data_IF_746029273078
#
_entry.id   IF_746029273078
#
_cell.length_a   1.000
_cell.length_b   1.000
_cell.length_c   1.000
_cell.angle_alpha   90.00
_cell.angle_beta   90.00
_cell.angle_gamma   90.00
#
_symmetry.space_group_name_H-M   'P 1'
#
loop_
_entity.id
_entity.type
_entity.pdbx_description
1 polymer ?
#
# COMPACT_ATOMS: atom_id res chain seq x y z
N UNK A 1 -43.08 -17.05 22.69
CA UNK A 1 -42.66 -16.44 21.03
C UNK A 1 -41.89 -15.13 21.41
N UNK A 2 -42.08 -14.20 22.42
CA UNK A 2 -40.95 -13.13 22.72
C UNK A 2 -39.79 -13.05 23.01
N UNK A 3 -39.57 -14.51 24.11
CA UNK A 3 -38.32 -14.25 24.43
C UNK A 3 -37.46 -14.86 22.85
N UNK A 4 -37.91 -15.82 22.22
CA UNK A 4 -37.45 -15.98 20.78
C UNK A 4 -36.73 -15.40 20.15
N UNK A 5 -37.76 -14.28 19.93
CA UNK A 5 -37.60 -13.01 18.94
C UNK A 5 -36.57 -12.03 19.63
N UNK A 6 -36.44 -11.65 21.00
CA UNK A 6 -35.56 -10.53 21.52
C UNK A 6 -33.88 -11.71 21.68
N UNK A 7 -34.11 -12.77 21.51
CA UNK A 7 -32.72 -13.30 21.87
C UNK A 7 -31.67 -13.47 20.35
N UNK A 8 -33.20 -13.42 19.27
CA UNK A 8 -32.78 -12.91 17.95
C UNK A 8 -32.15 -11.98 18.04
N UNK A 9 -32.98 -10.50 18.32
CA UNK A 9 -32.63 -9.63 17.75
C UNK A 9 -31.49 -9.06 19.28
N UNK A 10 -31.44 -9.06 19.97
CA UNK A 10 -30.23 -8.79 20.80
C UNK A 10 -28.39 -9.18 20.12
N UNK A 11 -28.09 -10.38 18.96
CA UNK A 11 -27.39 -10.07 18.27
C UNK A 11 -27.47 -9.82 17.17
N UNK A 12 -28.41 -9.51 16.69
CA UNK A 12 -28.63 -9.15 15.09
C UNK A 12 -27.80 -7.92 14.62
N UNK A 13 -27.77 -6.63 15.11
CA UNK A 13 -26.69 -5.47 14.99
C UNK A 13 -25.54 -5.79 14.84
N UNK A 14 -25.24 -6.82 15.64
CA UNK A 14 -23.22 -8.12 15.48
C UNK A 14 -23.50 -8.65 14.69
N UNK A 15 -24.48 -9.73 13.99
CA UNK A 15 -24.54 -9.82 12.79
C UNK A 15 -24.52 -9.52 11.93
N UNK A 16 -25.39 -8.29 11.78
CA UNK A 16 -25.25 -7.43 10.27
C UNK A 16 -24.16 -6.78 10.36
N UNK A 17 -23.52 -6.07 11.63
CA UNK A 17 -22.05 -5.50 11.31
C UNK A 17 -20.80 -6.70 10.97
N UNK A 18 -20.94 -7.85 11.48
CA UNK A 18 -19.99 -9.05 11.16
C UNK A 18 -20.52 -9.73 9.90
N UNK A 19 -22.01 -9.43 9.05
CA UNK A 19 -22.04 -10.36 7.76
C UNK A 19 -21.53 -9.21 6.78
N UNK A 20 -21.65 -7.81 7.07
CA UNK A 20 -21.55 -6.64 6.53
C UNK A 20 -19.48 -6.63 5.96
N UNK A 21 -19.23 -6.58 7.24
CA UNK A 21 -17.77 -6.80 7.32
C UNK A 21 -17.34 -7.70 6.48
N UNK A 22 -17.80 -9.14 6.31
CA UNK A 22 -17.30 -10.14 5.98
C UNK A 22 -17.95 -10.65 4.76
N UNK A 23 -18.98 -9.81 4.20
CA UNK A 23 -19.29 -9.38 2.86
C UNK A 23 -18.29 -8.95 2.21
N UNK A 24 -17.99 -7.43 2.94
CA UNK A 24 -16.94 -6.72 2.44
C UNK A 24 -15.35 -7.45 1.99
N UNK A 25 -15.06 -7.97 3.35
CA UNK A 25 -13.96 -9.22 2.87
C UNK A 25 -13.58 -10.16 2.37
N UNK A 26 -15.38 -10.79 1.79
CA UNK A 26 -15.04 -12.13 0.97
C UNK A 26 -15.59 -11.36 -0.24
N UNK A 27 -15.48 -10.16 -0.77
CA UNK A 27 -15.71 -9.60 -2.22
C UNK A 27 -14.16 -9.76 -2.74
N UNK A 28 -14.21 -10.19 -3.87
CA UNK A 28 -12.76 -10.31 -4.32
C UNK A 28 -12.02 -8.93 -5.02
N UNK A 29 -12.94 -8.18 -5.18
CA UNK A 29 -12.72 -6.37 -5.13
C UNK A 29 -12.44 -5.97 -3.87
N UNK A 30 -12.91 -6.14 -3.20
CA UNK A 30 -12.24 -5.25 -1.85
C UNK A 30 -11.26 -5.71 -0.88
N UNK A 31 -11.17 -7.02 -1.46
CA UNK A 31 -9.41 -7.59 -1.01
C UNK A 31 -8.68 -7.23 -1.78
N UNK A 32 -8.50 -6.94 -3.08
CA UNK A 32 -7.70 -6.17 -3.94
C UNK A 32 -7.46 -4.76 -3.39
N UNK A 33 -8.38 -4.18 -3.44
CA UNK A 33 -8.46 -2.57 -2.61
C UNK A 33 -7.53 -2.81 -1.21
N UNK A 34 -7.90 -3.39 -0.45
CA UNK A 34 -6.79 -3.39 0.81
C UNK A 34 -5.80 -3.87 1.01
N UNK A 35 -5.19 -5.16 0.29
CA UNK A 35 -4.05 -5.44 -0.33
C UNK A 35 -3.33 -4.27 -0.83
N UNK A 36 -4.21 -3.45 -1.60
CA UNK A 36 -3.34 -2.19 -2.60
C UNK A 36 -2.73 -0.72 -1.63
N UNK A 37 -4.39 -0.86 -0.70
CA UNK A 37 -3.72 0.41 0.46
C UNK A 37 -2.88 -0.24 1.52
N UNK A 38 -2.77 -1.67 1.72
CA UNK A 38 -1.71 -2.22 2.34
C UNK A 38 -0.51 -1.78 2.27
N UNK A 39 0.00 -2.26 0.58
CA UNK A 39 0.98 -1.76 -0.29
C UNK A 39 1.40 0.08 -0.48
N UNK A 40 0.25 0.28 -0.37
CA UNK A 40 1.05 2.15 0.13
C UNK A 40 1.10 2.06 1.17
N UNK A 41 0.86 1.47 2.40
CA UNK A 41 1.17 1.81 3.92
C UNK A 41 3.07 1.38 4.07
N UNK A 42 2.86 -0.07 3.41
CA UNK A 42 4.38 -0.41 3.77
C UNK A 42 5.09 0.26 2.54
N UNK A 43 4.59 0.87 1.50
CA UNK A 43 6.36 1.89 1.09
C UNK A 43 5.96 2.97 1.70
N UNK A 44 5.07 3.77 2.57
CA UNK A 44 5.07 4.99 3.38
C UNK A 44 5.93 4.09 4.55
N UNK A 45 6.13 3.44 5.13
CA UNK A 45 6.61 2.92 6.27
C UNK A 45 7.95 2.61 5.76
N UNK A 46 8.56 2.18 4.41
CA UNK A 46 9.57 1.78 3.76
C UNK A 46 10.03 2.94 3.49
N UNK A 47 9.62 3.96 3.06
CA UNK A 47 10.20 5.50 3.19
C UNK A 47 10.64 5.83 4.69
N UNK A 48 9.83 6.23 5.37
CA UNK A 48 10.80 6.15 7.00
C UNK A 48 11.52 5.41 7.40
N UNK A 49 11.67 4.43 7.07
CA UNK A 49 12.89 3.69 7.28
C UNK A 49 14.41 4.30 6.57
N UNK A 50 14.05 4.72 5.34
CA UNK A 50 15.03 5.32 4.99
C UNK A 50 15.55 6.51 5.05
N UNK A 51 14.31 7.40 5.49
CA UNK A 51 14.87 8.96 6.44
C UNK A 51 15.14 8.63 7.37
N UNK A 52 15.26 7.47 8.34
CA UNK A 52 15.54 7.30 9.16
C UNK A 52 17.16 7.00 9.57
N UNK A 53 17.51 5.67 8.17
CA UNK A 53 18.65 5.52 7.92
C UNK A 53 19.69 6.33 7.70
N UNK A 54 19.05 8.08 6.70
CA UNK A 54 19.58 8.94 6.36
C UNK A 54 20.03 9.23 7.70
N UNK A 55 19.11 9.69 8.60
CA UNK A 55 19.64 10.57 9.75
C UNK A 55 20.46 10.14 10.43
N UNK A 56 20.63 8.73 10.12
CA UNK A 56 21.58 8.02 11.87
C UNK A 56 23.02 7.86 10.49
N UNK A 57 22.78 8.27 9.53
CA UNK A 57 24.57 8.55 9.14
C UNK A 57 25.02 9.77 9.60
N UNK A 58 23.74 10.68 9.04
CA UNK A 58 24.21 11.89 9.27
C UNK A 58 24.49 12.50 11.19
N UNK A 59 24.28 11.62 11.99
CA UNK A 59 24.45 11.51 13.29
C UNK A 59 26.27 10.57 13.55
N UNK A 60 26.39 10.31 12.57
CA UNK A 60 28.08 9.76 12.40
C UNK A 60 27.86 8.11 12.84
N UNK A 61 26.38 7.45 12.63
CA UNK A 61 26.68 5.96 12.29
C UNK A 61 27.16 5.94 11.73
N UNK A 62 28.35 4.68 11.01
CA UNK A 62 28.74 4.18 9.74
C UNK A 62 27.90 3.45 8.85
N UNK A 63 27.22 2.58 9.46
CA UNK A 63 26.35 1.83 8.47
C UNK A 63 25.50 1.42 9.62
N UNK A 64 23.82 1.91 9.94
CA UNK A 64 22.61 1.53 10.52
C UNK A 64 22.08 0.93 10.05
N UNK A 65 22.28 -0.68 11.12
CA UNK A 65 21.33 -1.87 10.56
C UNK A 65 19.75 -1.39 9.98
N UNK A 66 19.31 -2.17 9.33
CA UNK A 66 18.14 -1.82 9.28
C UNK A 66 17.31 -1.83 10.40
N UNK A 67 17.38 -2.50 11.37
CA UNK A 67 16.69 -2.64 12.57
C UNK A 67 16.99 -1.44 13.53
N UNK A 68 18.10 -0.78 13.90
CA UNK A 68 18.35 0.44 13.93
C UNK A 68 17.83 1.51 13.28
N UNK A 69 17.70 1.87 12.22
CA UNK A 69 16.79 2.52 11.20
C UNK A 69 15.07 2.42 11.84
N UNK A 70 14.72 1.42 11.79
CA UNK A 70 13.27 1.21 12.15
C UNK A 70 12.99 1.62 13.63
N UNK A 71 13.85 1.57 14.61
CA UNK A 71 14.12 2.51 16.16
C UNK A 71 14.55 3.65 15.93
N UNK A 72 15.15 3.96 14.74
CA UNK A 72 15.39 5.62 14.75
C UNK A 72 13.98 6.36 13.67
N UNK A 73 13.40 5.66 14.14
CA UNK A 73 11.78 6.40 13.12
C UNK A 73 12.01 7.62 14.27
N UNK A 74 11.19 6.95 15.62
CA UNK A 74 10.50 8.07 16.65
C UNK A 74 11.90 9.19 16.64
N UNK A 75 13.33 8.94 16.31
CA UNK A 75 14.34 10.19 16.93
C UNK A 75 13.97 10.64 15.33
N UNK A 76 13.72 10.71 14.29
CA UNK A 76 14.44 11.28 12.94
C UNK A 76 12.94 12.48 12.73
N UNK A 77 11.93 12.11 13.59
CA UNK A 77 10.47 12.46 13.18
C UNK A 77 10.91 13.54 14.58
N UNK A 78 11.11 12.99 15.63
CA UNK A 78 11.52 14.31 16.68
C UNK A 78 12.61 15.19 15.96
N UNK A 79 13.45 15.12 14.96
CA UNK A 79 14.08 16.24 14.37
C UNK A 79 13.37 16.59 13.20
N UNK A 80 12.17 16.59 12.87
CA UNK A 80 11.59 17.27 11.67
C UNK A 80 11.82 16.90 10.72
N UNK A 81 12.54 15.58 10.52
CA UNK A 81 12.81 15.08 9.02
C UNK A 81 11.38 14.37 8.43
N UNK A 82 11.13 13.58 8.99
CA UNK A 82 9.51 13.17 8.74
C UNK A 82 8.49 14.01 9.11
N UNK A 83 7.82 14.53 8.57
CA UNK A 83 6.53 15.39 7.94
C UNK A 83 5.38 14.80 7.75
N UNK A 84 4.56 14.41 8.62
CA UNK A 84 3.13 14.23 8.24
C UNK A 84 2.52 14.58 7.10
N UNK A 85 2.63 15.50 7.34
CA UNK A 85 1.86 16.39 6.02
C UNK A 85 2.28 15.89 4.31
N UNK A 86 3.88 15.78 4.24
CA UNK A 86 4.55 15.74 3.34
C UNK A 86 3.92 14.22 2.94
N UNK A 87 4.14 13.85 4.11
CA UNK A 87 4.14 11.81 3.50
C UNK A 87 2.59 11.70 3.49
N UNK A 88 1.81 12.37 4.07
CA UNK A 88 -0.03 12.16 3.56
C UNK A 88 0.26 12.63 2.08
N UNK A 89 0.20 13.69 1.94
CA UNK A 89 0.19 13.76 0.66
C UNK A 89 0.66 13.39 -0.64
N UNK A 90 1.50 12.80 -0.45
CA UNK A 90 2.37 11.71 -1.36
C UNK A 90 1.95 9.78 -1.09
N UNK A 91 1.13 10.05 -0.10
CA UNK A 91 0.32 8.49 0.09
C UNK A 91 -1.08 8.79 -0.85
N UNK A 92 -1.60 10.13 -0.47
CA UNK A 92 -2.96 10.15 -0.88
C UNK A 92 -2.75 10.77 -2.33
N UNK A 93 -2.00 11.40 -3.02
CA UNK A 93 -1.69 11.30 -4.36
C UNK A 93 -1.60 9.85 -5.24
N UNK A 94 -1.20 9.08 -4.55
CA UNK A 94 -0.56 8.05 -4.83
C UNK A 94 -2.18 7.22 -5.42
N UNK A 95 -3.01 7.18 -3.69
CA UNK A 95 -4.35 6.73 -3.90
C UNK A 95 -5.03 7.33 -5.73
N UNK A 96 -4.96 9.00 -5.37
CA UNK A 96 -5.79 9.26 -6.28
C UNK A 96 -5.48 8.82 -7.85
N UNK A 97 -4.26 8.87 -8.30
CA UNK A 97 -4.17 8.17 -9.28
C UNK A 97 -4.34 7.35 -9.59
N UNK A 98 -4.28 6.20 -8.81
CA UNK A 98 -5.15 4.17 -8.61
C UNK A 98 -6.13 4.49 -8.91
N UNK A 99 -7.04 5.21 -8.10
CA UNK A 99 -8.50 5.25 -8.32
C UNK A 99 -8.87 5.78 -9.95
N UNK A 100 -8.16 7.04 -10.46
CA UNK A 100 -8.49 7.37 -11.76
C UNK A 100 -8.12 6.70 -13.06
N UNK A 101 -7.39 5.59 -12.72
CA UNK A 101 -6.53 4.91 -13.80
C UNK A 101 -7.65 3.79 -13.53
N UNK A 102 -7.50 3.24 -12.74
CA UNK A 102 -8.54 1.86 -12.15
C UNK A 102 -9.78 2.49 -12.50
N UNK A 103 -10.68 3.47 -12.94
CA UNK A 103 -11.58 4.11 -13.43
C UNK A 103 -12.01 3.88 -14.77
N UNK A 104 -10.34 4.44 -15.14
CA UNK A 104 -10.09 4.66 -16.77
C UNK A 104 -10.05 3.23 -17.28
N UNK A 105 -9.60 2.05 -16.60
CA UNK A 105 -9.63 0.99 -17.10
C UNK A 105 -11.02 0.12 -17.14
N UNK A 106 -11.89 0.57 -16.18
CA UNK A 106 -12.97 -0.07 -16.01
C UNK A 106 -14.08 0.72 -17.07
N UNK A 107 -13.59 1.53 -17.28
CA UNK A 107 -14.48 2.32 -18.91
C UNK A 107 -13.99 1.35 -20.11
N UNK A 108 -12.74 1.31 -20.34
CA UNK A 108 -12.04 0.94 -21.44
C UNK A 108 -12.62 -0.92 -21.87
N UNK A 109 -12.84 -1.61 -20.77
CA UNK A 109 -13.23 -2.89 -20.36
C UNK A 109 -15.15 -2.53 -20.79
N UNK A 110 -15.62 -1.84 -20.00
CA UNK A 110 -16.80 -1.73 -20.61
C UNK A 110 -17.24 -1.71 -22.09
N UNK A 111 -16.39 -0.65 -22.96
CA UNK A 111 -16.49 -0.44 -24.23
C UNK A 111 -16.25 -1.60 -24.56
N UNK A 112 -15.30 -2.34 -24.13
CA UNK A 112 -15.00 -3.69 -25.16
C UNK A 112 -15.99 -4.60 -25.11
N UNK A 113 -16.56 -4.81 -23.57
CA UNK A 113 -17.59 -5.52 -23.44
C UNK A 113 -18.51 -5.45 -24.33
N UNK A 114 -19.14 -4.27 -25.01
CA UNK A 114 -20.31 -3.66 -25.51
C UNK A 114 -19.70 -4.25 -27.21
N UNK A 115 -18.69 -3.98 -27.47
CA UNK A 115 -17.72 -4.37 -28.66
C UNK A 115 -17.51 -6.00 -29.06
N UNK A 116 -17.71 -6.58 -27.75
CA UNK A 116 -17.71 -8.26 -27.73
C UNK A 116 -16.10 -8.52 -28.02
N UNK A 117 -15.31 -7.60 -27.43
CA UNK A 117 -13.83 -7.85 -27.16
C UNK A 117 -13.35 -8.20 -25.63
N UNK A 118 -12.39 -8.45 -25.62
CA UNK A 118 -11.40 -8.92 -24.22
C UNK A 118 -11.49 -7.78 -23.34
N UNK A 119 -12.02 -8.51 -22.10
CA UNK A 119 -12.52 -7.47 -20.95
C UNK A 119 -11.26 -7.57 -19.79
N UNK A 120 -9.69 -7.82 -20.05
CA UNK A 120 -8.83 -7.94 -19.24
C UNK A 120 -8.04 -6.67 -18.68
N UNK A 121 -8.47 -5.58 -19.09
CA UNK A 121 -7.83 -4.08 -18.67
C UNK A 121 -7.75 -3.64 -17.73
N UNK A 122 -8.52 -3.71 -16.62
CA UNK A 122 -8.86 -3.55 -15.23
C UNK A 122 -7.70 -4.34 -14.63
N UNK A 123 -7.52 -5.93 -15.06
CA UNK A 123 -6.98 -6.40 -14.18
C UNK A 123 -5.01 -6.50 -14.65
N UNK A 124 -5.15 -5.84 -15.82
CA UNK A 124 -3.51 -5.52 -16.31
C UNK A 124 -3.20 -4.40 -15.75
N UNK A 125 -3.82 -3.61 -15.55
CA UNK A 125 -3.89 -1.73 -14.56
C UNK A 125 -3.38 -2.55 -13.18
N UNK A 126 -4.15 -3.03 -12.58
CA UNK A 126 -4.34 -3.12 -11.12
C UNK A 126 -2.65 -4.09 -11.08
N UNK A 127 -2.05 -5.25 -11.95
CA UNK A 127 -1.17 -5.89 -12.06
C UNK A 127 -0.20 -4.87 -12.20
N UNK A 128 0.20 -4.04 -12.90
CA UNK A 128 0.73 -2.63 -12.76
C UNK A 128 1.33 -1.94 -11.91
N UNK A 129 0.29 -1.67 -11.73
CA UNK A 129 -0.17 -0.63 -10.37
C UNK A 129 0.87 -1.66 -9.18
N UNK A 130 0.51 -2.70 -8.80
CA UNK A 130 0.69 -3.86 -7.63
C UNK A 130 2.69 -3.79 -7.88
N UNK A 131 2.75 -3.95 -8.87
CA UNK A 131 4.23 -4.31 -9.48
C UNK A 131 5.00 -2.55 -9.47
N UNK A 132 4.65 -1.28 -9.84
CA UNK A 132 5.04 -0.23 -9.50
C UNK A 132 5.18 -0.33 -7.72
N UNK A 133 4.24 -0.18 -6.71
CA UNK A 133 4.26 -0.21 -5.54
C UNK A 133 5.39 -0.88 -4.94
N UNK A 134 5.06 -2.38 -5.67
CA UNK A 134 6.57 -3.42 -5.22
C UNK A 134 8.18 -2.26 -4.96
N UNK A 135 7.94 -1.90 -6.60
CA UNK A 135 9.52 -1.40 -6.65
C UNK A 135 9.57 0.11 -6.46
N UNK A 136 8.63 0.38 -5.61
CA UNK A 136 8.75 1.49 -4.93
C UNK A 136 9.02 1.29 -3.03
N UNK A 137 8.51 0.09 -3.04
CA UNK A 137 9.11 -0.32 -1.92
C UNK A 137 10.53 -1.19 -1.69
N UNK A 138 11.16 -1.65 -3.08
CA UNK A 138 12.18 -1.95 -2.92
C UNK A 138 13.21 -0.75 -2.90
N UNK A 139 13.24 -0.01 -4.00
CA UNK A 139 13.74 0.84 -4.14
C UNK A 139 14.03 1.99 -2.41
N UNK A 140 13.09 1.83 -1.79
CA UNK A 140 12.94 2.65 0.24
C UNK A 140 13.91 1.80 0.84
N UNK A 141 13.45 0.44 0.13
CA UNK A 141 14.44 -0.62 1.03
C UNK A 141 15.92 -0.47 0.91
N UNK A 142 16.39 -0.31 -0.45
CA UNK A 142 17.62 -0.23 -1.26
C UNK A 142 18.28 1.35 -0.40
N UNK A 143 17.84 2.07 -0.58
CA UNK A 143 18.35 3.59 0.05
C UNK A 143 18.20 3.28 1.90
N UNK A 144 17.40 2.50 2.15
CA UNK A 144 17.66 1.97 3.83
C UNK A 144 18.95 0.78 3.97
N UNK A 145 19.87 1.12 3.20
CA UNK A 145 21.27 -0.11 3.30
C UNK A 145 20.80 -1.47 3.35
N UNK A 146 20.19 -1.82 2.16
CA UNK A 146 19.71 -3.14 2.20
C UNK A 146 20.69 -3.69 0.68
N UNK A 147 21.62 -3.93 1.01
CA UNK A 147 22.22 -4.65 -0.33
C UNK A 147 21.97 -5.29 -1.13
N UNK A 148 21.57 -6.24 -0.54
CA UNK A 148 20.73 -7.40 -1.61
C UNK A 148 19.69 -6.27 -2.73
N UNK A 149 18.57 -5.57 -2.05
CA UNK A 149 17.53 -4.83 -2.83
C UNK A 149 18.81 -3.74 -3.71
N UNK A 150 19.75 -2.90 -3.19
CA UNK A 150 20.11 -2.19 -4.18
C UNK A 150 20.81 -3.33 -5.29
N UNK A 151 21.52 -4.27 -4.67
CA UNK A 151 22.10 -4.88 -6.16
C UNK A 151 21.08 -5.28 -6.98
N UNK A 152 19.56 -5.61 -6.78
CA UNK A 152 18.31 -5.85 -7.04
C UNK A 152 18.38 -4.70 -7.97
N UNK A 153 17.89 -3.65 -7.79
CA UNK A 153 17.60 -1.55 -8.19
C UNK A 153 18.94 -1.44 -9.22
N UNK A 154 20.24 -1.74 -9.36
CA UNK A 154 20.99 -1.42 -9.75
C UNK A 154 21.02 -2.85 -11.14
N UNK A 155 20.60 -3.89 -11.10
CA UNK A 155 20.35 -4.28 -12.34
C UNK A 155 19.08 -3.96 -13.05
N UNK A 156 18.00 -3.69 -12.08
CA UNK A 156 16.65 -3.27 -12.97
C UNK A 156 17.01 -2.17 -13.26
N UNK A 157 17.69 -1.18 -13.02
CA UNK A 157 18.10 -0.11 -13.62
C UNK A 157 19.61 0.10 -14.57
N UNK A 158 20.15 -0.92 -14.66
CA UNK A 158 21.05 -1.15 -15.94
C UNK A 158 20.18 -1.75 -17.05
N UNK A 159 19.49 -2.86 -16.81
CA UNK A 159 18.90 -3.17 -17.88
C UNK A 159 17.49 -2.71 -18.92
N UNK A 160 17.14 -1.19 -18.20
CA UNK A 160 16.33 -0.12 -19.12
C UNK A 160 17.33 0.60 -19.14
#
# INVERSE_FOLDING_TARGET
MEHAFDSLMSYFPIKVVVGVFMAFVLNAEAIIFMSFAWLVFLDCFTRWIAISYEFLLEQGEEKPSLWTSIKGIPAARRAGRIKSSIMREQGIAKLIVYMICLFGAALCDLISFEMHGSTDLTNLVVSYMTITELLSIVENLSDAGVESLTRLVNRLKGRL
#
